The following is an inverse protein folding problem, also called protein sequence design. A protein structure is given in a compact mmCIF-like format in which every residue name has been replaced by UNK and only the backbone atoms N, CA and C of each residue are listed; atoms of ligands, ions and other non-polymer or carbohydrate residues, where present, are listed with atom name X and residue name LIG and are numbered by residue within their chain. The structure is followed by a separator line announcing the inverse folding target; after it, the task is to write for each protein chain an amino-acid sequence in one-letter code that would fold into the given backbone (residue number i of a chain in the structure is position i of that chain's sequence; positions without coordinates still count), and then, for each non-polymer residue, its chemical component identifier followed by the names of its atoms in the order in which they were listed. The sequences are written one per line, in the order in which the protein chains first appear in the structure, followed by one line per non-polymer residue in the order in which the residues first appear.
data_IF_900613887418
#
_entry.id   IF_900613887418
#
_cell.length_a   1.000
_cell.length_b   1.000
_cell.length_c   1.000
_cell.angle_alpha   90.00
_cell.angle_beta   90.00
_cell.angle_gamma   90.00
#
_symmetry.space_group_name_H-M   'P 1'
#
loop_
_entity.id
_entity.type
_entity.pdbx_description
1 polymer ?
#
# COMPACT_ATOMS: atom_id res chain seq x y z
N UNK A 1 -17.12 19.41 -5.21
CA UNK A 1 -15.92 18.91 -5.38
C UNK A 1 -15.05 19.58 -6.24
N UNK A 2 -14.15 19.60 -6.40
CA UNK A 2 -13.13 20.08 -7.93
C UNK A 2 -12.21 18.95 -7.94
N UNK A 3 -12.47 17.70 -7.56
CA UNK A 3 -11.22 16.64 -7.43
C UNK A 3 -11.60 16.41 -8.98
N UNK A 4 -10.16 16.26 -10.03
CA UNK A 4 -10.20 15.63 -10.86
C UNK A 4 -9.45 14.27 -10.90
N UNK A 5 -9.66 13.55 -11.68
CA UNK A 5 -9.51 11.91 -11.75
C UNK A 5 -7.43 12.13 -12.04
N UNK A 6 -7.00 11.09 -11.29
CA UNK A 6 -5.71 10.81 -11.23
C UNK A 6 -4.93 10.95 -12.62
N UNK A 7 -5.61 10.49 -13.73
CA UNK A 7 -5.43 9.96 -15.04
C UNK A 7 -5.01 11.87 -15.26
N UNK A 8 -5.67 12.59 -15.37
CA UNK A 8 -6.22 14.59 -15.65
C UNK A 8 -5.10 14.82 -15.02
N UNK A 9 -5.24 14.32 -13.42
CA UNK A 9 -3.77 15.48 -12.79
C UNK A 9 -2.28 15.15 -13.14
N UNK A 10 -2.01 13.86 -13.71
CA UNK A 10 -0.74 13.62 -14.06
C UNK A 10 -0.65 13.83 -15.32
N UNK A 11 -1.53 13.93 -16.60
CA UNK A 11 -1.71 14.51 -17.47
C UNK A 11 -1.36 15.80 -17.51
N UNK A 12 -1.85 16.51 -16.78
CA UNK A 12 -1.39 18.03 -16.92
C UNK A 12 -0.14 18.45 -15.86
N UNK A 13 0.25 17.41 -15.27
CA UNK A 13 1.55 17.68 -14.81
C UNK A 13 2.36 17.76 -15.63
N UNK A 14 2.48 16.21 -16.72
CA UNK A 14 3.27 16.02 -17.72
C UNK A 14 3.31 17.47 -19.06
N UNK A 15 1.69 17.52 -18.77
CA UNK A 15 2.06 19.30 -20.28
C UNK A 15 2.48 20.21 -19.57
N UNK A 16 2.59 20.53 -18.25
CA UNK A 16 3.38 21.51 -17.93
C UNK A 16 5.08 21.12 -17.34
N UNK A 17 5.44 20.22 -17.42
CA UNK A 17 6.72 19.99 -17.41
C UNK A 17 7.27 19.75 -18.21
N UNK A 18 6.74 18.86 -18.92
CA UNK A 18 7.23 18.13 -20.21
C UNK A 18 6.19 18.76 -21.47
N UNK A 19 6.08 19.17 -22.10
CA UNK A 19 4.80 19.96 -22.83
C UNK A 19 4.94 19.38 -24.43
N UNK A 20 6.17 19.17 -24.96
CA UNK A 20 6.51 18.34 -26.12
C UNK A 20 6.13 17.04 -26.07
N UNK A 21 6.70 16.56 -25.01
CA UNK A 21 6.15 15.09 -24.97
C UNK A 21 4.82 14.31 -24.77
N UNK A 22 4.09 15.69 -23.57
CA UNK A 22 2.77 15.22 -23.48
C UNK A 22 1.73 15.67 -24.76
N UNK A 23 2.03 16.19 -25.64
CA UNK A 23 1.60 16.38 -27.01
C UNK A 23 1.58 15.24 -27.96
N UNK A 24 2.96 15.02 -28.12
CA UNK A 24 3.34 13.82 -28.71
C UNK A 24 3.33 12.32 -28.50
N UNK A 25 2.93 11.85 -27.00
CA UNK A 25 3.02 10.87 -26.37
C UNK A 25 1.79 10.83 -25.95
N UNK A 26 0.73 11.66 -25.39
CA UNK A 26 -0.45 11.74 -24.92
C UNK A 26 -1.48 12.26 -25.75
N UNK A 27 -1.20 13.41 -27.12
CA UNK A 27 -2.32 14.17 -27.64
C UNK A 27 -2.53 15.49 -26.89
N UNK A 28 -1.93 15.55 -25.91
CA UNK A 28 -2.28 16.18 -24.29
C UNK A 28 -1.61 17.78 -24.94
N UNK A 29 -1.95 18.42 -25.30
CA UNK A 29 -1.06 20.16 -25.69
C UNK A 29 -1.89 21.02 -24.97
N UNK A 30 -3.22 21.40 -24.52
CA UNK A 30 -3.67 22.44 -23.88
C UNK A 30 -4.30 22.04 -22.13
N UNK A 31 -4.77 23.14 -21.72
CA UNK A 31 -5.34 22.71 -20.31
C UNK A 31 -6.63 22.66 -20.50
N UNK A 32 -6.98 21.07 -19.86
CA UNK A 32 -8.35 20.75 -19.87
C UNK A 32 -9.05 21.66 -18.50
N UNK A 33 -10.30 22.43 -19.01
CA UNK A 33 -11.06 23.10 -17.72
C UNK A 33 -12.68 22.20 -17.16
N UNK A 34 -12.72 21.32 -18.31
CA UNK A 34 -13.89 20.37 -17.56
C UNK A 34 -13.85 19.24 -17.95
N UNK A 35 -14.62 18.26 -16.89
CA UNK A 35 -14.81 16.47 -17.35
C UNK A 35 -14.93 16.48 -18.40
N UNK A 36 -15.88 16.84 -19.49
CA UNK A 36 -16.77 16.78 -20.73
C UNK A 36 -15.08 16.73 -21.50
N UNK A 37 -13.88 17.39 -21.51
CA UNK A 37 -13.13 17.42 -22.01
C UNK A 37 -11.77 16.51 -21.83
N UNK A 38 -11.74 16.29 -20.68
CA UNK A 38 -11.11 15.21 -19.96
C UNK A 38 -11.39 13.96 -20.74
N UNK A 39 -12.84 13.54 -20.51
CA UNK A 39 -13.90 12.30 -20.86
C UNK A 39 -13.44 12.13 -22.57
N UNK A 40 -13.35 13.61 -23.38
CA UNK A 40 -13.37 13.13 -25.04
C UNK A 40 -11.80 12.85 -24.85
N UNK A 41 -10.93 13.34 -24.49
CA UNK A 41 -9.41 12.71 -24.51
C UNK A 41 -8.89 11.42 -24.07
N UNK A 42 -9.78 11.28 -23.15
CA UNK A 42 -9.33 10.10 -22.13
C UNK A 42 -10.14 9.12 -23.11
N UNK A 43 -11.26 8.69 -23.91
CA UNK A 43 -11.26 7.92 -24.77
C UNK A 43 -10.69 7.98 -25.80
N UNK A 44 -10.53 9.37 -26.33
CA UNK A 44 -9.84 9.05 -28.04
C UNK A 44 -8.30 8.50 -27.33
N UNK A 45 -7.59 8.69 -26.10
CA UNK A 45 -6.55 8.02 -25.57
C UNK A 45 -6.30 6.51 -25.88
N UNK A 46 -7.53 5.95 -24.66
CA UNK A 46 -7.96 4.72 -24.46
C UNK A 46 -8.05 3.94 -25.88
N UNK A 47 -8.68 4.66 -26.80
CA UNK A 47 -8.99 4.08 -28.47
C UNK A 47 -7.85 3.76 -29.19
N UNK A 48 -6.76 4.52 -28.86
CA UNK A 48 -5.82 4.24 -29.52
C UNK A 48 -5.34 3.18 -29.10
N UNK A 49 -5.03 3.35 -27.88
CA UNK A 49 -4.50 1.86 -26.79
C UNK A 49 -4.72 1.25 -27.39
N UNK A 50 -6.32 1.02 -27.39
CA UNK A 50 -6.75 -0.38 -28.17
C UNK A 50 -6.55 -0.65 -29.70
N UNK A 51 -6.62 -0.03 -30.48
CA UNK A 51 -5.96 -0.26 -31.51
C UNK A 51 -5.34 -0.75 -31.68
N UNK A 52 -3.40 -0.01 -30.83
CA UNK A 52 -2.48 -0.71 -30.71
C UNK A 52 -2.29 -1.95 -30.50
N UNK A 53 -2.96 -2.34 -29.33
CA UNK A 53 -3.34 -3.48 -28.66
C UNK A 53 -3.58 -4.51 -29.43
N UNK A 54 -5.06 -4.50 -30.27
CA UNK A 54 -5.49 -5.01 -31.28
C UNK A 54 -4.24 -5.86 -32.35
N UNK A 55 -4.01 -4.86 -33.44
CA UNK A 55 -2.67 -4.65 -34.31
C UNK A 55 -1.38 -5.92 -33.61
N UNK A 56 -1.02 -5.63 -32.49
CA UNK A 56 0.26 -6.23 -31.95
C UNK A 56 -0.31 -7.87 -31.61
N UNK A 57 -1.48 -7.89 -31.25
CA UNK A 57 -1.98 -9.64 -31.41
C UNK A 57 -2.43 -9.62 -32.41
N UNK A 58 -3.05 -9.28 -33.70
CA UNK A 58 -2.47 -9.32 -34.70
C UNK A 58 -1.37 -9.62 -35.46
N UNK A 59 -0.62 -8.87 -35.35
CA UNK A 59 0.78 -9.42 -35.32
C UNK A 59 1.64 -10.59 -34.87
N UNK A 60 1.40 -11.03 -33.40
CA UNK A 60 2.11 -11.96 -33.07
C UNK A 60 1.25 -13.64 -33.51
N UNK A 61 -0.38 -12.88 -34.03
CA UNK A 61 -1.01 -14.09 -34.31
C UNK A 61 -2.29 -13.59 -35.19
N UNK A 62 -2.01 -13.94 -36.22
CA UNK A 62 -2.77 -13.66 -37.73
C UNK A 62 -4.64 -13.92 -36.93
N UNK A 63 -5.41 -12.57 -37.17
CA UNK A 63 -6.81 -12.99 -36.49
C UNK A 63 -7.03 -12.79 -35.18
N UNK A 64 -6.11 -13.10 -33.92
CA UNK A 64 -6.13 -13.24 -32.93
C UNK A 64 -6.83 -11.48 -32.03
N UNK A 65 -6.68 -10.32 -32.85
CA UNK A 65 -7.05 -9.15 -32.33
C UNK A 65 -8.23 -8.89 -32.45
N UNK A 66 -8.46 -9.40 -33.45
CA UNK A 66 -10.03 -9.32 -34.38
C UNK A 66 -11.34 -10.25 -33.50
N UNK A 67 -10.48 -11.27 -33.42
CA UNK A 67 -11.47 -12.25 -32.26
C UNK A 67 -11.59 -11.46 -30.94
N UNK A 68 -10.67 -10.99 -30.35
CA UNK A 68 -10.50 -10.59 -29.23
C UNK A 68 -11.76 -9.08 -29.47
N UNK A 69 -11.40 -8.34 -30.32
CA UNK A 69 -12.53 -7.26 -30.54
C UNK A 69 -13.84 -7.56 -30.39
N UNK A 70 -13.96 -8.65 -31.58
CA UNK A 70 -15.46 -9.26 -31.62
C UNK A 70 -15.75 -9.67 -30.20
N UNK A 71 -15.13 -10.52 -29.24
CA UNK A 71 -15.36 -11.00 -27.88
C UNK A 71 -16.18 -10.02 -27.41
N UNK A 72 -14.75 -8.49 -27.05
CA UNK A 72 -15.54 -7.65 -26.15
C UNK A 72 -16.47 -6.59 -26.42
N UNK A 73 -16.75 -6.48 -27.94
CA UNK A 73 -18.11 -5.97 -28.54
C UNK A 73 -19.05 -6.40 -28.19
N UNK A 74 -19.30 -8.03 -28.27
CA UNK A 74 -20.10 -8.67 -27.79
C UNK A 74 -20.64 -9.35 -26.36
N UNK A 75 -19.68 -9.10 -24.99
CA UNK A 75 -19.82 -9.84 -24.08
C UNK A 75 -18.89 -8.58 -23.16
N UNK A 76 -18.44 -8.03 -23.63
CA UNK A 76 -17.60 -6.82 -22.63
C UNK A 76 -16.03 -7.22 -22.24
N UNK A 77 -16.08 -9.03 -22.14
CA UNK A 77 -14.95 -9.17 -22.11
C UNK A 77 -14.12 -10.22 -23.23
N UNK A 78 -12.98 -10.85 -23.08
CA UNK A 78 -12.43 -11.65 -23.87
C UNK A 78 -11.21 -12.76 -22.98
N UNK A 79 -11.61 -14.27 -23.31
CA UNK A 79 -10.51 -14.93 -22.79
C UNK A 79 -9.57 -14.67 -24.00
N UNK A 80 -8.28 -14.52 -23.77
CA UNK A 80 -7.40 -14.68 -23.91
C UNK A 80 -6.67 -15.91 -23.51
N UNK A 81 -5.88 -17.12 -24.32
CA UNK A 81 -5.64 -17.91 -23.76
C UNK A 81 -4.77 -18.00 -22.86
N UNK A 82 -5.55 -18.39 -21.45
CA UNK A 82 -4.99 -18.73 -20.47
C UNK A 82 -3.54 -19.73 -20.47
N UNK A 83 -2.46 -19.25 -20.34
CA UNK A 83 -1.39 -19.88 -20.71
C UNK A 83 -2.12 -20.89 -19.27
N UNK A 84 -2.06 -22.45 -19.65
CA UNK A 84 -2.13 -23.78 -18.47
C UNK A 84 -1.13 -23.37 -17.47
N UNK A 85 -1.99 -22.82 -16.17
CA UNK A 85 -1.12 -22.82 -15.20
C UNK A 85 -0.63 -23.81 -14.85
N UNK A 86 0.40 -24.56 -15.33
CA UNK A 86 1.13 -25.92 -14.62
C UNK A 86 0.54 -26.12 -13.28
N UNK A 87 0.09 -27.13 -12.37
CA UNK A 87 0.21 -27.01 -11.07
C UNK A 87 1.29 -27.26 -10.37
N UNK A 88 2.87 -27.18 -11.26
CA UNK A 88 4.12 -27.43 -11.11
C UNK A 88 4.23 -26.57 -11.98
N UNK A 89 5.02 -25.52 -11.21
CA UNK A 89 6.12 -23.92 -12.41
C UNK A 89 7.72 -25.00 -12.46
N UNK A 90 7.88 -26.00 -12.19
CA UNK A 90 9.03 -26.38 -11.74
C UNK A 90 9.59 -27.53 -12.76
N UNK A 91 8.40 -27.54 -13.94
CA UNK A 91 8.68 -28.31 -15.33
C UNK A 91 9.08 -27.23 -16.36
N UNK A 92 9.20 -25.89 -16.01
CA UNK A 92 9.74 -25.18 -16.75
C UNK A 92 11.36 -24.60 -16.16
N UNK A 93 12.61 -23.78 -16.76
CA UNK A 93 13.34 -22.92 -16.46
C UNK A 93 13.02 -21.66 -15.66
N UNK A 94 12.71 -21.37 -14.42
CA UNK A 94 12.55 -19.84 -13.84
C UNK A 94 13.15 -18.70 -14.73
N UNK A 95 12.55 -17.61 -15.08
CA UNK A 95 13.21 -16.22 -15.68
C UNK A 95 14.33 -15.71 -15.26
N UNK A 96 14.95 -16.41 -14.22
CA UNK A 96 16.48 -16.02 -13.48
C UNK A 96 17.40 -16.09 -14.45
N UNK A 97 18.45 -15.39 -13.85
CA UNK A 97 19.78 -16.20 -14.58
C UNK A 97 20.13 -17.63 -14.96
N UNK A 98 20.01 -18.24 -13.46
CA UNK A 98 20.27 -19.50 -13.40
C UNK A 98 19.15 -20.16 -14.09
N UNK A 99 18.21 -20.26 -14.18
CA UNK A 99 17.11 -21.16 -14.68
C UNK A 99 16.25 -21.83 -13.47
N UNK A 100 17.23 -21.31 -12.69
CA UNK A 100 16.60 -22.04 -11.35
C UNK A 100 15.88 -20.99 -10.58
N UNK A 101 15.23 -21.31 -9.17
CA UNK A 101 15.15 -20.69 -8.05
C UNK A 101 16.33 -20.00 -7.41
N UNK A 102 16.68 -18.72 -7.43
CA UNK A 102 17.63 -17.86 -6.66
C UNK A 102 17.13 -17.62 -5.55
N UNK A 103 18.23 -18.09 -4.90
CA UNK A 103 17.97 -17.53 -3.27
C UNK A 103 18.95 -16.01 -3.29
N UNK A 104 20.32 -15.92 -3.98
CA UNK A 104 21.06 -15.28 -3.97
C UNK A 104 20.61 -14.40 -5.49
N UNK A 105 20.59 -13.10 -5.60
CA UNK A 105 20.39 -12.61 -6.67
C UNK A 105 21.46 -11.73 -6.98
N UNK A 106 22.33 -12.36 -8.24
CA UNK A 106 23.32 -12.14 -8.92
C UNK A 106 23.46 -10.74 -9.51
N UNK A 107 22.31 -10.51 -10.35
CA UNK A 107 21.75 -9.09 -10.81
C UNK A 107 21.53 -8.26 -9.93
N UNK A 108 20.61 -8.95 -8.74
CA UNK A 108 21.18 -7.72 -8.29
C UNK A 108 22.47 -7.15 -7.57
N UNK A 109 22.53 -8.16 -6.75
CA UNK A 109 24.04 -8.16 -6.39
C UNK A 109 25.27 -7.15 -7.66
N UNK A 110 24.93 -7.41 -8.80
CA UNK A 110 25.88 -6.64 -9.74
C UNK A 110 25.83 -5.74 -9.91
N UNK A 111 24.09 -5.28 -9.90
CA UNK A 111 23.68 -3.84 -9.91
C UNK A 111 23.89 -3.02 -8.74
N UNK A 112 23.83 -3.49 -7.23
CA UNK A 112 24.10 -2.61 -6.69
C UNK A 112 24.75 -2.91 -5.04
N UNK A 113 25.52 -4.73 -5.74
CA UNK A 113 26.55 -4.34 -4.49
C UNK A 113 27.64 -3.76 -4.14
N UNK A 114 28.33 -2.85 -5.44
CA UNK A 114 29.32 -1.56 -5.05
C UNK A 114 28.70 -0.10 -4.04
N UNK A 115 27.16 -0.38 -3.59
CA UNK A 115 26.54 0.45 -2.88
C UNK A 115 26.20 -0.27 -1.63
N UNK A 116 26.77 -1.20 -1.36
CA UNK A 116 26.80 -2.37 0.38
C UNK A 116 25.43 -3.48 0.18
N UNK A 117 24.74 -3.38 -1.26
CA UNK A 117 23.90 -3.67 -0.95
C UNK A 117 24.00 -5.56 -1.14
N UNK A 118 23.49 -6.61 -0.40
CA UNK A 118 23.88 -8.09 -0.70
C UNK A 118 22.92 -8.86 -1.68
N UNK A 119 23.42 -9.28 -2.37
CA UNK A 119 22.25 -10.26 -3.33
C UNK A 119 21.73 -11.32 -2.34
N UNK A 120 22.21 -11.60 -2.19
CA UNK A 120 21.33 -12.29 -0.63
C UNK A 120 20.41 -11.91 0.14
N UNK A 121 19.49 -12.12 0.75
CA UNK A 121 18.43 -11.99 1.35
C UNK A 121 18.85 -11.73 3.05
N UNK A 122 19.49 -10.69 3.56
CA UNK A 122 19.97 -10.53 4.76
C UNK A 122 18.72 -9.63 5.55
N UNK A 123 19.12 -9.70 7.27
CA UNK A 123 18.64 -8.57 7.81
C UNK A 123 19.71 -7.59 8.19
N UNK A 124 18.85 -6.55 7.86
CA UNK A 124 19.83 -5.19 8.70
C UNK A 124 18.88 -4.40 9.24
N UNK A 125 19.62 -3.94 10.20
CA UNK A 125 18.60 -2.95 11.24
C UNK A 125 18.65 -1.63 9.94
N UNK A 126 17.01 -1.23 10.82
CA UNK A 126 17.12 0.13 9.60
C UNK A 126 17.71 0.89 10.88
N UNK A 127 18.20 2.03 10.28
CA UNK A 127 19.29 3.13 11.13
C UNK A 127 18.34 4.15 12.02
N UNK A 128 18.81 4.27 13.41
CA UNK A 128 17.81 4.82 14.16
C UNK A 128 16.60 3.96 14.89
N UNK A 129 16.16 2.80 14.54
CA UNK A 129 15.17 2.13 14.91
C UNK A 129 16.34 1.39 16.17
N UNK A 130 14.90 1.60 17.52
CA UNK A 130 15.81 1.06 18.39
C UNK A 130 14.64 -0.24 19.23
N UNK A 131 15.37 -1.34 19.14
CA UNK A 131 14.77 -2.32 19.42
C UNK A 131 13.99 -2.83 21.04
N UNK A 132 12.53 -2.80 21.11
CA UNK A 132 12.19 -3.19 22.68
C UNK A 132 12.67 -3.62 23.14
N UNK A 133 13.00 -3.02 24.75
CA UNK A 133 13.44 -4.09 25.83
C UNK A 133 12.18 -5.10 26.04
N UNK A 134 13.10 -6.97 26.40
CA UNK A 134 12.00 -7.71 26.45
C UNK A 134 11.03 -7.33 28.03
N UNK A 135 10.49 -7.80 28.19
CA UNK A 135 9.09 -7.71 29.52
C UNK A 135 9.62 -6.29 30.24
N UNK A 136 9.53 -5.27 29.57
CA UNK A 136 9.12 -4.15 29.83
C UNK A 136 7.81 -3.55 29.47
N UNK A 137 7.54 -1.93 29.66
CA UNK A 137 6.44 -0.90 28.87
C UNK A 137 6.88 -0.78 27.66
N UNK A 138 7.84 -1.41 27.03
CA UNK A 138 8.03 -1.12 25.61
C UNK A 138 7.70 -2.70 24.70
N UNK A 139 7.11 -1.87 23.55
CA UNK A 139 6.93 -3.12 22.86
C UNK A 139 6.78 -2.67 21.07
N UNK A 140 6.80 -3.71 20.11
CA UNK A 140 6.83 -3.81 18.92
C UNK A 140 5.54 -3.29 18.27
N UNK A 141 5.32 -2.17 17.44
CA UNK A 141 4.02 -2.15 17.19
C UNK A 141 3.87 -2.21 15.48
N UNK A 142 3.18 -3.24 15.84
CA UNK A 142 2.39 -3.46 14.04
C UNK A 142 1.22 -3.10 13.40
N UNK A 143 0.93 -3.17 12.35
CA UNK A 143 -0.25 -2.69 12.10
C UNK A 143 -0.13 -3.77 10.79
N UNK A 144 -2.07 -3.55 10.32
CA UNK A 144 -2.51 -4.54 9.59
C UNK A 144 -3.82 -3.98 8.67
N UNK A 145 -4.10 -4.21 7.91
CA UNK A 145 -5.46 -3.76 6.93
C UNK A 145 -6.99 -4.30 7.17
N UNK A 146 -7.62 -4.13 7.57
CA UNK A 146 -8.98 -5.10 8.22
C UNK A 146 -9.52 -5.18 6.56
N UNK A 147 -10.64 -6.00 6.53
CA UNK A 147 -11.20 -6.48 5.42
C UNK A 147 -12.48 -5.67 5.11
N UNK A 148 -12.68 -4.35 5.74
CA UNK A 148 -13.51 -3.57 5.35
C UNK A 148 -12.62 -2.13 5.22
N UNK A 149 -11.27 -1.69 5.39
CA UNK A 149 -10.72 -0.47 5.47
C UNK A 149 -9.26 -0.97 4.62
N UNK A 150 -9.08 -1.04 3.32
CA UNK A 150 -8.03 -0.89 2.91
C UNK A 150 -7.44 0.67 2.32
N UNK A 151 -6.33 0.57 1.63
CA UNK A 151 -5.74 2.12 1.40
C UNK A 151 -6.70 3.09 0.42
N UNK A 152 -7.52 2.50 -0.11
CA UNK A 152 -8.59 3.28 -1.00
C UNK A 152 -9.84 3.23 -0.75
N UNK A 153 -10.23 2.96 0.56
CA UNK A 153 -11.70 2.86 1.14
C UNK A 153 -11.61 3.47 2.55
N UNK A 154 -10.50 3.69 3.23
CA UNK A 154 -9.99 3.61 4.52
C UNK A 154 -10.93 4.77 5.29
N UNK A 155 -11.16 6.05 4.11
CA UNK A 155 -12.00 7.00 4.84
C UNK A 155 -13.32 7.17 4.37
N UNK A 156 -14.04 6.18 2.80
CA UNK A 156 -15.47 5.50 3.50
C UNK A 156 -16.03 5.43 4.69
N UNK A 157 -17.39 6.41 4.95
CA UNK A 157 -17.84 6.35 5.85
C UNK A 157 -18.76 4.77 5.79
N UNK A 158 -19.19 4.18 4.63
CA UNK A 158 -20.17 2.97 4.65
C UNK A 158 -19.32 1.56 5.14
N UNK A 159 -17.80 1.25 4.83
CA UNK A 159 -16.78 0.20 5.27
C UNK A 159 -16.49 0.05 6.89
N UNK A 160 -16.87 1.66 7.16
CA UNK A 160 -16.05 2.15 8.34
C UNK A 160 -17.17 1.81 9.24
N UNK A 161 -18.76 1.38 9.08
CA UNK A 161 -19.78 1.03 9.90
C UNK A 161 -19.45 -0.40 10.37
N UNK A 162 -18.74 -1.00 9.82
CA UNK A 162 -18.32 -2.54 10.01
C UNK A 162 -17.10 -3.20 10.28
N UNK A 163 -16.11 -1.56 10.02
CA UNK A 163 -15.04 -1.94 11.66
C UNK A 163 -15.42 -2.09 12.93
N UNK A 164 -15.60 -2.90 13.26
CA UNK A 164 -16.06 -3.19 14.58
C UNK A 164 -15.47 -2.85 15.90
N UNK A 165 -13.88 -2.45 15.59
CA UNK A 165 -12.95 -2.31 16.24
C UNK A 165 -11.67 -1.47 16.17
N UNK A 166 -11.48 -0.65 16.82
CA UNK A 166 -10.29 0.25 16.36
C UNK A 166 -9.09 0.40 17.90
N UNK A 167 -9.46 -0.72 18.64
CA UNK A 167 -8.63 -0.81 19.75
C UNK A 167 -7.09 -1.36 19.33
N UNK A 168 -6.45 -0.83 20.25
CA UNK A 168 -4.89 -1.66 20.25
C UNK A 168 -5.24 -2.51 20.87
N UNK A 169 -4.67 -3.74 20.01
CA UNK A 169 -5.07 -4.93 21.13
C UNK A 169 -3.10 -5.42 21.48
N UNK A 170 -3.35 -5.88 22.55
CA UNK A 170 -2.40 -6.34 23.59
C UNK A 170 -2.66 -8.23 23.79
N UNK A 171 -1.61 -8.58 24.38
CA UNK A 171 -1.21 -10.02 24.83
C UNK A 171 -1.56 -10.16 25.69
N UNK A 172 -2.79 -11.16 26.40
CA UNK A 172 -3.03 -11.33 27.89
C UNK A 172 -2.14 -11.06 29.08
N UNK A 173 -0.78 -12.14 28.36
CA UNK A 173 0.16 -12.22 29.37
C UNK A 173 0.73 -10.88 29.90
N UNK A 174 1.20 -9.56 28.56
CA UNK A 174 1.49 -8.36 28.75
C UNK A 174 0.64 -7.35 29.56
N UNK A 175 -1.13 -7.82 29.22
CA UNK A 175 -1.62 -7.32 29.73
C UNK A 175 -1.94 -6.86 31.51
N UNK A 176 -1.11 -8.69 32.11
CA UNK A 176 -1.36 -8.89 33.27
C UNK A 176 -0.13 -8.70 34.21
N UNK A 177 0.79 -8.57 32.99
CA UNK A 177 1.92 -7.74 33.73
C UNK A 177 2.16 -6.41 33.73
N UNK A 178 1.16 -5.73 32.92
CA UNK A 178 1.08 -4.25 33.36
C UNK A 178 -0.16 -3.59 33.92
N UNK A 179 -1.04 -4.71 34.45
CA UNK A 179 -1.79 -4.12 34.87
C UNK A 179 -3.29 -3.57 34.09
N UNK A 180 -3.32 -3.97 32.86
CA UNK A 180 -4.19 -3.77 31.84
C UNK A 180 -5.23 -4.67 31.42
N UNK A 181 -6.33 -4.17 31.48
CA UNK A 181 -7.25 -4.56 30.92
C UNK A 181 -8.29 -4.13 29.66
N UNK A 182 -9.37 -5.15 29.35
CA UNK A 182 -9.76 -4.44 28.08
C UNK A 182 -10.69 -3.16 28.61
N UNK A 183 -10.63 -2.46 27.35
CA UNK A 183 -11.65 -1.33 28.07
C UNK A 183 -10.94 -0.28 28.73
N UNK A 184 -9.55 -0.18 29.21
CA UNK A 184 -8.41 0.73 29.43
C UNK A 184 -8.02 1.84 28.48
N UNK A 185 -7.78 2.98 28.92
CA UNK A 185 -7.13 4.12 27.77
C UNK A 185 -5.47 3.62 28.53
N UNK A 186 -5.11 3.74 27.36
CA UNK A 186 -3.59 3.81 26.94
C UNK A 186 -2.59 4.69 26.43
N UNK A 187 -1.71 5.58 27.29
CA UNK A 187 -1.11 6.77 26.26
C UNK A 187 0.18 5.85 25.42
N UNK A 188 -0.10 5.63 24.23
CA UNK A 188 1.52 5.05 23.52
C UNK A 188 2.51 6.26 23.05
N UNK A 189 3.13 5.55 23.36
CA UNK A 189 4.67 6.65 22.89
C UNK A 189 5.34 6.13 22.02
N UNK A 190 5.99 6.84 21.15
CA UNK A 190 7.41 6.15 19.61
C UNK A 190 8.44 6.31 20.40
N UNK A 191 9.49 5.21 20.80
CA UNK A 191 10.25 5.71 21.68
C UNK A 191 11.40 6.15 20.92
N UNK A 192 11.53 5.96 19.28
CA UNK A 192 12.68 6.77 18.33
C UNK A 192 12.13 8.42 17.92
N UNK A 193 10.53 8.35 18.34
CA UNK A 193 10.18 9.44 17.69
C UNK A 193 9.90 10.33 18.46
N UNK A 194 8.98 9.90 19.85
CA UNK A 194 8.40 10.50 20.99
C UNK A 194 7.35 11.10 20.58
N UNK A 195 6.34 10.19 19.16
CA UNK A 195 4.81 10.94 18.88
C UNK A 195 4.31 9.77 20.17
N UNK A 196 3.18 10.75 20.90
CA UNK A 196 2.44 10.62 21.24
C UNK A 196 0.88 9.91 21.35
N UNK A 197 0.17 8.78 20.98
CA UNK A 197 -0.87 9.09 21.59
C UNK A 197 -2.04 8.28 22.52
N UNK A 198 -3.30 8.22 22.56
CA UNK A 198 -3.89 7.89 23.46
C UNK A 198 -4.75 6.53 22.48
N UNK A 199 -5.21 5.58 23.51
CA UNK A 199 -6.10 4.48 22.55
C UNK A 199 -6.68 3.45 23.77
N UNK A 200 -7.80 3.38 23.56
CA UNK A 200 -8.19 1.99 24.35
C UNK A 200 -7.69 0.76 23.47
N UNK A 201 -7.60 -0.31 24.67
CA UNK A 201 -6.58 -1.57 24.64
C UNK A 201 -7.86 -2.37 24.95
N UNK A 202 -7.93 -3.68 23.62
CA UNK A 202 -8.46 -4.80 23.92
C UNK A 202 -7.62 -6.23 24.02
N UNK A 203 -7.43 -6.46 25.15
CA UNK A 203 -6.74 -7.59 25.03
C UNK A 203 -7.25 -9.16 24.24
N UNK A 204 -5.76 -9.76 23.74
CA UNK A 204 -6.44 -11.10 23.01
C UNK A 204 -5.58 -11.64 22.77
N UNK A 205 -5.21 -13.09 22.31
CA UNK A 205 -4.52 -13.86 21.81
C UNK A 205 -4.24 -14.07 20.77
N UNK A 206 -4.62 -12.99 19.59
CA UNK A 206 -4.56 -12.32 18.50
C UNK A 206 -2.91 -11.72 18.02
N UNK A 207 -2.00 -11.42 19.25
CA UNK A 207 -1.25 -10.65 18.55
C UNK A 207 0.04 -11.23 19.86
N UNK A 208 1.22 -11.43 19.22
CA UNK A 208 2.37 -12.23 19.78
C UNK A 208 2.53 -11.28 21.50
N UNK A 209 2.81 -11.81 22.34
CA UNK A 209 3.72 -11.49 23.47
C UNK A 209 5.28 -10.37 23.01
N UNK A 210 5.13 -9.14 23.80
CA UNK A 210 6.41 -8.24 23.09
C UNK A 210 5.65 -7.02 21.83
N UNK A 211 4.07 -7.70 21.62
CA UNK A 211 3.93 -6.46 20.57
C UNK A 211 2.61 -6.69 20.69
N UNK A 212 1.98 -5.16 19.84
CA UNK A 212 0.87 -4.51 20.20
C UNK A 212 0.38 -4.51 18.61
N UNK A 213 -0.96 -4.49 18.26
CA UNK A 213 -1.33 -4.97 17.37
C UNK A 213 -2.36 -3.09 17.00
N UNK A 214 -2.34 -2.70 15.71
CA UNK A 214 -2.96 -1.58 15.58
C UNK A 214 -4.03 -1.87 14.34
N UNK A 215 -5.07 -1.47 14.00
CA UNK A 215 -5.79 -1.08 12.56
C UNK A 215 -4.82 -0.26 11.88
N UNK A 216 -4.72 -0.40 10.87
CA UNK A 216 -3.71 0.38 9.32
C UNK A 216 -5.24 1.46 9.37
N UNK A 217 -4.81 2.44 9.08
CA UNK A 217 -5.49 4.06 9.09
C UNK A 217 -6.73 4.42 9.99
N UNK A 218 -6.51 3.88 10.78
CA UNK A 218 -7.28 4.21 12.47
C UNK A 218 -6.55 5.16 12.70
N UNK A 219 -7.21 6.31 13.97
CA UNK A 219 -6.70 7.44 14.05
C UNK A 219 -6.33 9.00 12.91
N UNK A 220 -6.59 10.00 13.20
CA UNK A 220 -5.84 10.88 12.34
C UNK A 220 -6.50 10.71 11.18
N UNK A 221 -7.40 10.80 11.12
CA UNK A 221 -8.10 10.77 10.17
C UNK A 221 -8.09 12.96 9.95
N UNK A 222 -8.05 13.00 9.48
CA UNK A 222 -7.47 15.02 9.27
C UNK A 222 -8.54 15.56 8.24
N UNK A 223 -9.33 15.10 7.48
CA UNK A 223 -9.99 15.50 6.48
C UNK A 223 -10.93 16.23 7.24
N UNK A 224 -11.37 17.50 6.52
CA UNK A 224 -12.03 18.64 7.66
C UNK A 224 -13.52 18.08 7.51
N UNK A 225 -14.35 17.77 6.24
CA UNK A 225 -15.36 17.57 6.52
C UNK A 225 -15.70 16.29 7.50
N UNK A 226 -14.62 15.12 7.22
CA UNK A 226 -15.01 14.14 8.34
C UNK A 226 -15.19 14.28 9.96
N UNK A 227 -14.05 15.33 10.26
CA UNK A 227 -14.20 15.73 11.50
C UNK A 227 -15.22 16.62 11.67
N UNK A 228 -15.77 17.55 10.78
CA UNK A 228 -17.29 18.40 11.12
C UNK A 228 -18.37 17.83 10.85
N UNK A 229 -18.25 16.75 10.21
CA UNK A 229 -19.42 15.27 10.56
C UNK A 229 -19.40 14.41 11.95
N UNK A 230 -18.04 14.48 12.49
CA UNK A 230 -18.62 14.35 13.80
C UNK A 230 -18.44 12.58 13.89
N UNK A 231 -18.14 12.15 12.95
CA UNK A 231 -18.00 10.82 12.59
C UNK A 231 -17.00 10.51 14.29
N UNK A 232 -17.61 9.16 14.90
CA UNK A 232 -16.87 8.82 16.00
C UNK A 232 -15.56 8.16 15.58
N UNK A 233 -15.78 7.56 14.39
CA UNK A 233 -14.00 6.01 14.21
C UNK A 233 -12.64 7.34 13.90
N UNK A 234 -13.05 8.64 13.51
CA UNK A 234 -12.52 9.61 12.83
C UNK A 234 -11.20 9.64 14.20
N UNK A 235 -11.89 9.63 15.42
CA UNK A 235 -11.04 9.40 16.38
C UNK A 235 -10.49 8.44 17.75
N UNK A 236 -10.95 7.24 17.11
CA UNK A 236 -11.13 6.45 17.82
C UNK A 236 -9.58 5.52 16.69
N UNK A 237 -8.53 5.02 17.73
CA UNK A 237 -7.33 4.03 17.45
C UNK A 237 -6.21 5.23 17.52
N UNK A 238 -5.21 5.05 16.54
CA UNK A 238 -3.86 5.50 16.50
C UNK A 238 -3.18 5.33 15.31
N UNK A 239 -2.96 6.20 14.72
CA UNK A 239 -2.02 5.66 13.62
C UNK A 239 -0.18 5.86 13.58
N UNK A 240 -0.53 4.17 13.42
CA UNK A 240 0.66 3.36 13.40
C UNK A 240 1.89 4.14 12.83
N UNK A 241 1.59 4.86 11.34
CA UNK A 241 2.62 5.45 10.65
C UNK A 241 3.58 6.84 10.92
N UNK A 242 2.79 6.82 12.50
CA UNK A 242 3.10 8.39 12.84
C UNK A 242 4.45 8.49 14.04
N UNK A 243 4.60 6.56 14.32
CA UNK A 243 5.33 6.13 15.08
C UNK A 243 6.67 5.87 14.44
N UNK A 244 6.85 5.41 13.10
CA UNK A 244 7.69 5.02 12.25
C UNK A 244 8.69 6.16 12.46
N UNK A 245 10.29 5.84 12.07
CA UNK A 245 11.17 6.27 11.72
C UNK A 245 11.29 7.01 10.85
N UNK A 246 10.67 6.95 9.86
CA UNK A 246 10.66 7.38 8.52
C UNK A 246 12.08 6.80 7.61
N UNK A 247 12.72 5.97 8.10
CA UNK A 247 13.83 5.23 7.38
C UNK A 247 13.58 4.78 5.88
N UNK A 248 14.29 5.46 4.90
CA UNK A 248 14.02 4.63 3.31
C UNK A 248 15.36 3.71 3.44
N UNK A 249 14.88 2.76 2.55
CA UNK A 249 15.76 1.48 2.36
C UNK A 249 16.30 2.58 1.30
N UNK A 250 17.70 2.54 0.94
CA UNK A 250 18.41 3.32 -0.12
C UNK A 250 18.49 2.74 -1.41
N UNK A 251 18.04 1.69 -1.65
CA UNK A 251 17.85 1.08 -3.12
C UNK A 251 16.35 0.98 -3.67
N UNK A 252 15.54 0.66 -2.78
CA UNK A 252 14.05 0.90 -2.98
C UNK A 252 13.18 1.92 -2.86
N UNK A 253 13.76 2.67 -2.08
CA UNK A 253 13.39 3.91 -1.27
C UNK A 253 11.59 3.47 -0.66
N UNK A 254 11.90 2.33 0.11
CA UNK A 254 10.68 1.92 0.52
C UNK A 254 10.58 2.07 1.87
N UNK A 255 9.67 3.06 2.95
CA UNK A 255 9.65 3.18 3.90
C UNK A 255 9.85 2.17 5.08
N UNK A 256 10.61 1.82 6.09
CA UNK A 256 10.24 1.24 6.98
C UNK A 256 8.81 1.80 7.81
N UNK A 257 8.41 0.48 7.89
CA UNK A 257 7.38 0.69 9.13
C UNK A 257 7.26 -0.07 10.20
N UNK A 258 8.83 -0.24 10.50
CA UNK A 258 9.44 -0.92 12.06
C UNK A 258 8.71 0.40 12.92
N UNK A 259 8.49 0.52 14.16
CA UNK A 259 7.98 1.12 15.06
C UNK A 259 7.79 0.39 16.47
N UNK A 260 8.76 0.86 17.04
CA UNK A 260 8.99 0.79 18.83
C UNK A 260 8.51 2.01 19.58
N UNK A 261 7.18 1.33 20.63
CA UNK A 261 6.78 2.19 21.52
C UNK A 261 6.75 2.02 23.00
N UNK A 262 6.26 2.82 23.77
CA UNK A 262 6.20 2.53 24.65
C UNK A 262 5.27 2.79 25.42
N UNK A 263 4.34 2.03 26.45
CA UNK A 263 2.92 2.43 26.91
C UNK A 263 2.71 2.94 28.51
N UNK A 264 2.02 3.39 28.66
CA UNK A 264 1.23 3.87 29.98
C UNK A 264 -0.08 3.90 29.76
N UNK A 265 -0.47 2.85 31.01
CA UNK A 265 -2.00 3.42 31.60
C UNK A 265 -2.20 4.97 31.80
N UNK A 266 -3.33 5.59 31.66
CA UNK A 266 -3.92 7.05 31.87
C UNK A 266 -5.55 6.57 32.88
#
# INVERSE_FOLDING_TARGET
CDAREEVWQFAEILRRAFPERARERLGYDHEMKTRAEFKQWYNAFQDKAWAKFIAAKNEAKPGEGDRIAADVAKQGWSQTAVKKFGVYPYKKPFGTFTGKPEIISFMFEAKYGKKGASGLADWVQAPGYTQPKPLSDEFYLVSGKDSASSSGTCIFTWPQKFLGDRSLWMNPTDAERLGITSGDTVEVTGIDTGVKGSVTVKVTNRVMAGSLFSHSFSGGVRTKHLIDAKYAWVKEGINSHWFCTGYREPVTGVLSNNSSVRIRKI
#
